data_IF_820968761873
#
_entry.id   IF_820968761873
#
_cell.length_a   1.000
_cell.length_b   1.000
_cell.length_c   1.000
_cell.angle_alpha   90.00
_cell.angle_beta   90.00
_cell.angle_gamma   90.00
#
_symmetry.space_group_name_H-M   'P 1'
#
loop_
_entity.id
_entity.type
_entity.pdbx_description
1 polymer ?
#
# COMPACT_ATOMS: atom_id res chain seq x y z
N UNK A 1 -49.30 -20.85 -50.05
CA UNK A 1 -49.21 -21.26 -48.50
C UNK A 1 -47.61 -21.36 -48.89
N UNK A 2 -47.03 -20.21 -48.39
CA UNK A 2 -45.26 -20.15 -47.75
C UNK A 2 -45.04 -20.65 -46.32
N UNK A 3 -44.42 -21.39 -46.06
CA UNK A 3 -44.09 -21.29 -44.65
C UNK A 3 -43.47 -20.23 -43.78
N UNK A 4 -43.78 -19.81 -42.50
CA UNK A 4 -43.47 -18.80 -41.76
C UNK A 4 -41.91 -19.30 -41.31
N UNK A 5 -41.07 -18.16 -42.26
CA UNK A 5 -39.16 -18.22 -41.82
C UNK A 5 -39.11 -17.90 -40.27
N UNK A 6 -38.65 -18.29 -39.55
CA UNK A 6 -37.85 -18.61 -38.25
C UNK A 6 -37.31 -17.45 -37.91
N UNK A 7 -37.54 -16.36 -37.57
CA UNK A 7 -37.23 -15.27 -37.24
C UNK A 7 -35.68 -15.84 -35.81
N UNK A 8 -34.84 -16.45 -36.10
CA UNK A 8 -33.69 -16.56 -35.07
C UNK A 8 -33.26 -15.22 -34.52
N UNK A 9 -33.44 -14.71 -33.22
CA UNK A 9 -32.96 -14.07 -32.80
C UNK A 9 -31.45 -14.69 -32.13
N UNK A 10 -30.39 -13.62 -32.71
CA UNK A 10 -29.17 -14.20 -32.25
C UNK A 10 -29.37 -13.12 -30.88
N UNK A 11 -28.81 -13.56 -29.42
CA UNK A 11 -28.63 -13.49 -28.62
C UNK A 11 -27.45 -12.90 -28.59
N UNK A 12 -26.79 -11.95 -28.71
CA UNK A 12 -25.40 -11.28 -28.44
C UNK A 12 -24.71 -11.48 -27.11
N UNK A 13 -24.43 -12.53 -26.42
CA UNK A 13 -24.00 -12.31 -25.39
C UNK A 13 -22.20 -11.46 -25.63
N UNK A 14 -22.40 -10.22 -25.07
CA UNK A 14 -21.61 -9.23 -25.20
C UNK A 14 -20.07 -9.65 -23.77
N UNK A 15 -19.75 -10.93 -24.09
CA UNK A 15 -18.78 -10.84 -22.98
C UNK A 15 -17.32 -10.14 -23.43
N UNK A 16 -17.58 -8.67 -22.46
CA UNK A 16 -15.98 -8.33 -22.70
C UNK A 16 -14.78 -8.80 -22.56
N UNK A 17 -13.96 -9.76 -23.27
CA UNK A 17 -12.77 -10.24 -23.11
C UNK A 17 -12.22 -8.72 -23.59
N UNK A 18 -11.57 -8.08 -22.50
CA UNK A 18 -10.87 -7.09 -22.81
C UNK A 18 -9.38 -7.98 -23.12
N UNK A 19 -9.01 -8.20 -23.94
CA UNK A 19 -7.38 -8.41 -24.60
C UNK A 19 -7.05 -7.08 -25.16
N UNK A 20 -6.83 -5.89 -23.86
CA UNK A 20 -6.34 -4.76 -23.83
C UNK A 20 -5.16 -5.29 -23.34
N UNK A 21 -3.79 -4.84 -23.82
CA UNK A 21 -2.95 -5.36 -23.18
C UNK A 21 -3.00 -3.29 -22.55
N UNK A 22 -3.81 -3.50 -21.77
CA UNK A 22 -4.00 -2.42 -20.54
C UNK A 22 -3.58 -3.03 -19.21
N UNK A 23 -2.71 -1.73 -18.62
CA UNK A 23 -1.76 -1.81 -17.32
C UNK A 23 -2.90 -2.23 -16.61
N UNK A 24 -4.33 -2.61 -16.60
CA UNK A 24 -5.06 -2.84 -15.66
C UNK A 24 -5.13 -3.99 -15.14
N UNK A 25 -5.40 -3.82 -13.35
CA UNK A 25 -4.59 -5.62 -12.73
C UNK A 25 -6.14 -6.05 -12.94
N UNK A 26 -5.90 -7.87 -12.33
CA UNK A 26 -6.25 -8.81 -12.22
C UNK A 26 -7.29 -8.87 -11.06
N UNK A 27 -6.24 -8.16 -10.24
CA UNK A 27 -7.03 -8.60 -8.97
C UNK A 27 -7.07 -6.92 -8.43
N UNK A 28 -7.88 -6.55 -7.67
CA UNK A 28 -8.66 -5.28 -7.26
C UNK A 28 -9.25 -5.46 -6.37
N UNK A 29 -9.57 -4.79 -4.85
CA UNK A 29 -10.47 -4.35 -4.15
C UNK A 29 -11.96 -3.70 -4.29
N UNK A 30 -12.61 -4.54 -4.27
CA UNK A 30 -14.17 -4.39 -4.42
C UNK A 30 -14.78 -3.06 -3.48
N UNK A 31 -15.77 -2.06 -3.76
CA UNK A 31 -16.33 -1.42 -2.26
C UNK A 31 -16.52 -2.38 -1.18
N UNK A 32 -16.87 -3.85 -1.67
CA UNK A 32 -17.28 -4.64 -0.44
C UNK A 32 -15.74 -5.22 0.44
N UNK A 33 -14.83 -5.26 -0.48
CA UNK A 33 -13.60 -5.75 -0.12
C UNK A 33 -12.73 -5.07 0.91
N UNK A 34 -13.26 -3.49 0.71
CA UNK A 34 -12.30 -2.07 1.23
C UNK A 34 -13.08 -2.30 2.61
N UNK A 35 -14.93 -2.37 2.23
CA UNK A 35 -15.30 -2.23 3.47
C UNK A 35 -15.37 -3.38 4.83
N UNK A 36 -14.79 -4.67 4.17
CA UNK A 36 -14.26 -5.80 4.83
C UNK A 36 -13.12 -5.44 5.89
N UNK A 37 -12.15 -4.81 5.12
CA UNK A 37 -10.73 -4.05 5.31
C UNK A 37 -11.14 -3.76 6.36
N UNK A 38 -11.82 -2.70 6.41
CA UNK A 38 -12.27 -1.83 7.43
C UNK A 38 -12.60 -2.23 8.72
N UNK A 39 -13.73 -3.53 8.28
CA UNK A 39 -14.24 -4.11 9.57
C UNK A 39 -13.07 -5.17 10.34
N UNK A 40 -12.35 -5.51 9.55
CA UNK A 40 -11.21 -6.42 10.24
C UNK A 40 -9.80 -5.54 10.90
N UNK A 41 -9.92 -4.23 10.67
CA UNK A 41 -9.09 -3.39 11.74
C UNK A 41 -10.06 -2.55 12.68
N UNK A 42 -11.14 -2.82 12.42
CA UNK A 42 -12.47 -2.44 13.70
C UNK A 42 -12.39 -3.17 14.76
N UNK A 43 -11.55 -3.70 15.34
CA UNK A 43 -11.69 -4.70 16.25
C UNK A 43 -11.01 -4.14 17.75
N UNK A 44 -11.17 -4.54 18.87
CA UNK A 44 -11.20 -4.12 20.24
C UNK A 44 -9.69 -3.96 20.11
N UNK A 45 -9.01 -2.83 21.21
CA UNK A 45 -7.99 -2.79 20.98
C UNK A 45 -7.62 -3.64 22.11
N UNK A 46 -6.55 -4.74 22.11
CA UNK A 46 -5.90 -5.53 23.23
C UNK A 46 -4.49 -4.80 23.95
N UNK A 47 -4.02 -4.03 22.83
CA UNK A 47 -2.32 -3.56 23.59
C UNK A 47 -2.27 -2.22 22.35
N UNK A 48 -1.33 -1.54 22.84
CA UNK A 48 -1.00 -0.66 22.11
C UNK A 48 -0.50 -0.78 20.28
N UNK A 49 0.17 -1.84 20.07
CA UNK A 49 0.38 -2.68 19.36
C UNK A 49 -0.76 -2.51 18.00
N UNK A 50 -2.09 -3.18 18.16
CA UNK A 50 -3.02 -3.23 17.45
C UNK A 50 -3.89 -1.80 17.60
N UNK A 51 -3.78 -1.01 18.66
CA UNK A 51 -4.55 -0.14 18.57
C UNK A 51 -3.48 0.87 17.20
N UNK A 52 -2.29 0.89 17.19
CA UNK A 52 -1.57 1.32 16.07
C UNK A 52 -1.94 0.92 14.76
N UNK A 53 -2.04 -0.34 14.91
CA UNK A 53 -2.48 -1.11 13.32
C UNK A 53 -4.02 -0.58 13.00
N UNK A 54 -4.88 -0.79 13.63
CA UNK A 54 -6.34 -0.23 14.00
C UNK A 54 -6.04 1.28 13.00
N UNK A 55 -5.84 1.97 14.27
CA UNK A 55 -6.50 3.43 14.06
C UNK A 55 -5.35 4.07 12.61
N UNK A 56 -3.89 3.69 12.71
CA UNK A 56 -3.03 4.14 11.41
C UNK A 56 -4.10 3.58 9.76
N UNK A 57 -4.37 2.17 10.42
CA UNK A 57 -4.88 1.68 9.05
C UNK A 57 -5.92 2.11 8.96
N UNK A 58 -7.05 2.94 9.97
CA UNK A 58 -8.20 3.47 9.74
C UNK A 58 -8.44 4.87 8.45
N UNK A 59 -7.15 5.45 9.04
CA UNK A 59 -6.89 6.24 9.12
C UNK A 59 -6.22 6.57 7.32
N UNK A 60 -5.33 5.46 7.51
CA UNK A 60 -4.82 5.68 5.27
C UNK A 60 -5.53 5.03 4.75
N UNK A 61 -6.80 4.19 5.07
CA UNK A 61 -8.15 4.50 4.31
C UNK A 61 -8.87 5.41 4.12
N UNK A 62 -8.96 6.65 4.74
CA UNK A 62 -9.66 7.88 4.75
C UNK A 62 -10.89 7.62 5.69
N UNK A 63 -10.88 6.43 6.60
CA UNK A 63 -12.09 6.23 7.29
C UNK A 63 -11.71 6.99 8.75
N UNK A 64 -12.78 7.46 9.16
CA UNK A 64 -13.18 8.17 11.01
C UNK A 64 -12.74 6.83 11.94
N UNK A 65 -11.86 6.77 12.25
CA UNK A 65 -11.73 5.85 13.72
C UNK A 65 -13.02 6.42 14.44
N UNK A 66 -13.72 4.91 15.10
CA UNK A 66 -15.24 5.30 15.67
C UNK A 66 -15.45 6.21 16.93
N UNK A 67 -14.48 6.14 18.18
CA UNK A 67 -14.11 6.22 19.02
C UNK A 67 -12.53 6.76 19.21
N UNK A 68 -12.29 8.49 18.56
CA UNK A 68 -11.42 9.01 18.48
C UNK A 68 -10.79 9.26 20.06
N UNK A 69 -11.73 9.90 20.54
CA UNK A 69 -11.72 10.11 22.29
C UNK A 69 -11.53 8.98 23.26
N UNK A 70 -12.37 8.13 23.03
CA UNK A 70 -11.62 6.68 23.49
C UNK A 70 -10.38 5.99 23.43
N UNK A 71 -10.26 5.88 22.05
CA UNK A 71 -8.49 5.04 21.37
C UNK A 71 -7.74 6.78 22.06
N UNK A 72 -7.20 7.70 22.07
CA UNK A 72 -6.78 8.62 22.22
C UNK A 72 -6.44 8.21 24.29
N UNK A 73 -7.63 8.49 24.83
CA UNK A 73 -7.52 7.81 26.30
C UNK A 73 -6.63 6.26 25.89
N UNK A 74 -7.43 5.59 25.68
CA UNK A 74 -6.62 4.03 25.86
C UNK A 74 -5.04 4.45 25.37
N UNK A 75 -4.70 4.81 24.48
CA UNK A 75 -3.11 5.16 24.24
C UNK A 75 -2.73 5.89 25.21
N UNK A 76 -3.10 6.85 25.82
CA UNK A 76 -2.82 7.97 27.27
C UNK A 76 -2.44 6.94 28.62
N UNK A 77 -3.29 6.16 28.34
CA UNK A 77 -3.60 5.11 29.64
C UNK A 77 -2.71 4.07 29.45
N UNK A 78 -1.95 3.38 28.33
CA UNK A 78 -0.89 2.05 28.33
C UNK A 78 0.24 2.58 27.59
N UNK A 79 0.66 4.00 27.52
CA UNK A 79 1.83 4.54 26.97
C UNK A 79 2.91 4.25 28.78
N UNK A 80 3.99 3.57 27.75
CA UNK A 80 5.05 3.45 28.70
C UNK A 80 6.72 4.43 28.20
N UNK A 81 6.30 5.20 28.99
CA UNK A 81 7.42 6.61 28.58
C UNK A 81 8.96 5.94 28.31
N UNK A 82 9.26 5.09 28.92
CA UNK A 82 11.01 3.89 29.31
C UNK A 82 10.91 3.29 28.01
N UNK A 83 9.64 2.42 27.65
CA UNK A 83 10.11 1.64 25.99
C UNK A 83 9.38 2.24 24.73
N UNK A 84 10.49 2.17 23.93
CA UNK A 84 10.69 2.96 23.09
C UNK A 84 9.78 2.45 21.79
N UNK A 85 9.10 1.36 21.55
CA UNK A 85 8.08 0.57 20.88
C UNK A 85 6.99 1.00 21.15
N UNK A 86 6.54 1.55 22.73
CA UNK A 86 5.56 2.23 22.65
C UNK A 86 5.48 3.29 22.82
N UNK A 87 6.72 4.28 22.56
CA UNK A 87 6.26 5.75 22.11
C UNK A 87 6.17 5.99 20.28
N UNK A 88 6.38 5.19 20.00
CA UNK A 88 6.35 4.53 18.51
C UNK A 88 4.49 4.04 18.13
N UNK A 89 4.22 3.21 18.90
CA UNK A 89 2.87 3.21 18.61
C UNK A 89 1.84 4.17 19.18
N UNK A 90 2.44 5.09 20.30
CA UNK A 90 1.55 6.00 20.88
C UNK A 90 1.65 7.14 20.46
N UNK A 91 3.11 7.80 19.59
CA UNK A 91 3.06 9.09 18.58
C UNK A 91 2.38 8.42 17.77
N UNK A 92 2.70 7.33 16.57
CA UNK A 92 1.84 7.34 14.97
C UNK A 92 0.95 6.87 15.65
N UNK A 93 -0.42 6.37 16.28
CA UNK A 93 -1.52 6.44 16.58
C UNK A 93 -2.10 7.67 17.06
N UNK A 94 -1.31 8.34 17.56
CA UNK A 94 -2.03 9.66 17.92
C UNK A 94 -1.70 10.80 16.72
N UNK A 95 -0.88 10.77 16.21
CA UNK A 95 -0.58 11.78 15.01
C UNK A 95 -1.93 11.49 13.68
N UNK A 96 -2.21 10.21 13.67
CA UNK A 96 -3.53 10.06 12.80
C UNK A 96 -4.93 10.47 13.50
N UNK A 97 -4.98 10.47 14.69
CA UNK A 97 -6.21 10.92 15.81
C UNK A 97 -6.32 12.33 15.79
N UNK A 98 -7.36 13.43 15.20
CA UNK A 98 -7.58 14.71 15.24
C UNK A 98 -7.58 15.03 16.55
N UNK A 99 -6.77 15.91 17.37
CA UNK A 99 -7.03 16.23 19.04
C UNK A 99 -6.67 15.44 19.70
N UNK A 100 -5.68 14.51 19.60
CA UNK A 100 -4.92 13.42 20.16
C UNK A 100 -3.22 14.15 20.53
N UNK A 101 -3.10 15.29 21.56
CA UNK A 101 -1.83 15.56 21.72
C UNK A 101 -1.21 14.33 23.18
N UNK A 102 -0.38 14.27 23.08
CA UNK A 102 0.48 13.30 23.97
C UNK A 102 1.38 14.42 24.23
N UNK A 103 1.78 14.69 25.33
CA UNK A 103 2.86 15.26 25.87
C UNK A 103 3.78 14.75 26.59
N UNK A 104 5.29 14.40 26.01
CA UNK A 104 6.03 13.46 26.59
C UNK A 104 7.21 14.50 27.56
N UNK A 105 7.62 13.68 28.66
CA UNK A 105 8.74 14.30 29.48
C UNK A 105 10.03 14.57 28.73
N UNK A 106 11.03 15.55 28.96
CA UNK A 106 12.37 15.42 28.64
C UNK A 106 12.96 14.38 29.03
N UNK A 107 12.93 13.23 30.08
CA UNK A 107 13.81 12.00 29.78
C UNK A 107 12.85 11.36 28.61
N UNK A 108 11.95 11.20 28.62
CA UNK A 108 11.65 10.25 27.45
C UNK A 108 11.81 10.55 26.01
N UNK A 109 12.55 12.02 26.24
CA UNK A 109 12.91 12.81 24.49
C UNK A 109 14.41 12.41 24.61
N UNK A 110 15.00 12.45 25.84
CA UNK A 110 16.13 12.10 26.08
C UNK A 110 16.62 10.71 25.26
N UNK A 111 16.04 9.56 26.07
CA UNK A 111 15.46 8.17 25.74
C UNK A 111 15.25 8.03 24.04
N UNK A 112 14.47 8.72 23.61
CA UNK A 112 14.56 8.60 22.18
C UNK A 112 15.44 8.89 21.17
N UNK A 113 16.10 10.17 21.54
CA UNK A 113 17.81 10.36 20.95
C UNK A 113 18.95 9.70 21.75
N UNK A 114 18.69 8.85 22.38
CA UNK A 114 19.94 8.22 22.80
C UNK A 114 19.36 6.77 21.97
N UNK A 115 18.64 6.30 21.70
CA UNK A 115 17.95 5.19 20.94
C UNK A 115 18.38 5.49 19.09
N UNK A 116 18.57 6.85 18.81
CA UNK A 116 19.33 6.54 17.27
C UNK A 116 20.88 6.91 18.01
N UNK A 117 21.06 5.56 17.47
CA UNK A 117 22.47 5.33 17.89
C UNK A 117 23.17 4.14 16.81
N UNK A 118 24.45 4.34 16.27
CA UNK A 118 24.53 2.86 16.01
C UNK A 118 24.86 2.05 16.37
N UNK A 119 24.31 1.56 17.60
CA UNK A 119 24.49 0.17 18.90
C UNK A 119 23.09 -0.05 18.91
N UNK A 120 22.32 0.38 18.47
CA UNK A 120 20.34 0.12 18.28
C UNK A 120 20.27 -0.72 17.36
N UNK A 121 19.07 -1.61 17.65
CA UNK A 121 18.68 -2.27 16.03
C UNK A 121 18.26 -1.09 15.30
N UNK A 122 17.84 -1.39 13.98
CA UNK A 122 17.85 -1.33 12.85
C UNK A 122 15.87 -1.01 13.38
N UNK A 123 14.82 -1.72 13.98
CA UNK A 123 13.77 -1.64 14.03
C UNK A 123 13.69 -0.15 15.04
N UNK A 124 14.99 -0.39 16.48
CA UNK A 124 14.55 0.71 17.30
C UNK A 124 15.03 1.85 16.82
N UNK A 125 16.15 2.49 16.11
CA UNK A 125 16.37 3.33 15.25
C UNK A 125 14.64 3.82 14.76
N UNK A 126 14.34 3.05 13.84
CA UNK A 126 13.20 3.56 13.16
C UNK A 126 11.71 3.32 13.96
N UNK A 127 11.64 2.79 14.95
CA UNK A 127 10.72 3.25 15.92
C UNK A 127 10.62 4.49 16.63
N UNK A 128 12.25 4.95 16.92
CA UNK A 128 12.87 5.88 17.79
C UNK A 128 12.68 7.34 16.78
N UNK A 129 13.17 7.27 15.37
CA UNK A 129 12.87 8.47 14.74
C UNK A 129 11.21 8.93 14.30
N UNK A 130 10.40 7.46 13.91
CA UNK A 130 9.15 7.84 14.05
C UNK A 130 8.41 8.32 14.91
N UNK A 131 8.84 7.93 16.15
CA UNK A 131 7.89 8.47 17.53
C UNK A 131 8.60 10.27 17.68
N UNK A 132 9.97 10.38 17.21
CA UNK A 132 10.49 11.48 17.31
C UNK A 132 9.57 13.00 16.41
N UNK A 133 9.81 12.10 15.34
CA UNK A 133 8.59 12.71 13.98
C UNK A 133 7.14 12.73 14.52
N UNK A 134 6.62 11.66 14.92
CA UNK A 134 4.86 12.15 15.24
C UNK A 134 4.70 12.67 16.24
N UNK A 135 5.25 12.65 17.33
CA UNK A 135 5.38 13.92 18.61
C UNK A 135 5.90 15.06 18.08
N UNK A 136 6.49 15.89 16.59
CA UNK A 136 6.82 16.92 16.58
C UNK A 136 8.47 17.23 17.06
N UNK A 137 9.02 16.36 17.89
CA UNK A 137 10.13 16.75 18.05
C UNK A 137 11.35 17.02 17.08
N UNK A 138 12.26 17.92 17.56
CA UNK A 138 13.94 18.13 16.65
C UNK A 138 14.46 16.87 16.51
N UNK A 139 14.46 16.76 14.92
CA UNK A 139 15.36 15.34 14.88
C UNK A 139 16.52 15.69 14.16
N UNK A 140 17.74 15.30 14.54
CA UNK A 140 18.84 15.44 13.65
C UNK A 140 19.03 14.51 12.53
N UNK A 141 18.41 14.87 11.76
CA UNK A 141 17.83 13.87 10.35
C UNK A 141 19.48 13.31 9.60
N UNK A 142 20.76 13.83 9.70
CA UNK A 142 22.04 13.95 9.67
C UNK A 142 22.61 12.51 10.26
N UNK A 143 22.66 12.69 11.45
CA UNK A 143 22.90 11.89 13.20
C UNK A 143 22.15 10.48 12.87
N UNK A 144 20.47 10.45 12.40
CA UNK A 144 19.58 9.37 12.42
C UNK A 144 20.43 8.05 10.90
N UNK A 145 20.17 9.66 9.79
CA UNK A 145 20.97 8.84 8.49
C UNK A 145 22.24 8.05 8.80
N UNK A 146 23.09 8.65 9.43
CA UNK A 146 24.41 8.18 9.55
C UNK A 146 24.58 6.90 10.86
N UNK A 147 24.09 6.74 11.47
CA UNK A 147 23.17 5.78 13.00
C UNK A 147 23.08 4.65 11.95
N UNK A 148 22.10 4.74 10.90
CA UNK A 148 21.12 3.99 10.61
C UNK A 148 21.93 3.03 9.54
N UNK A 149 22.55 4.33 8.50
CA UNK A 149 23.79 3.62 7.13
C UNK A 149 24.85 2.80 7.72
N UNK A 150 25.44 3.39 9.00
CA UNK A 150 26.65 2.51 10.01
C UNK A 150 26.03 0.98 10.43
N UNK A 151 24.56 1.08 10.92
CA UNK A 151 23.85 -0.16 11.27
C UNK A 151 24.18 -1.00 10.17
N UNK A 152 23.33 -0.52 9.17
CA UNK A 152 22.78 -1.54 8.09
C UNK A 152 24.37 -1.81 7.20
N UNK A 153 25.71 -1.12 7.09
CA UNK A 153 27.19 -1.49 6.70
C UNK A 153 27.50 -2.30 8.05
N UNK A 154 27.57 -2.15 9.04
CA UNK A 154 28.22 -3.52 10.00
C UNK A 154 27.64 -4.10 10.26
N UNK A 155 26.43 -4.59 10.03
CA UNK A 155 25.54 -5.77 9.83
C UNK A 155 26.12 -7.08 8.90
N UNK A 156 26.23 -5.79 7.51
CA UNK A 156 26.58 -6.64 6.17
C UNK A 156 28.07 -7.24 6.14
N UNK A 157 29.23 -6.37 7.53
CA UNK A 157 30.20 -7.00 7.44
C UNK A 157 30.91 -7.84 8.21
N UNK A 158 29.88 -7.89 9.23
CA UNK A 158 29.88 -8.98 10.56
C UNK A 158 28.91 -9.88 10.47
N UNK A 159 27.64 -9.66 9.57
CA UNK A 159 26.78 -10.89 8.79
C UNK A 159 27.30 -11.47 7.78
N UNK A 160 28.02 -10.98 7.01
CA UNK A 160 28.59 -11.73 6.17
C UNK A 160 29.29 -12.62 5.88
N UNK A 161 30.50 -12.57 6.55
CA UNK A 161 31.16 -13.75 7.36
C UNK A 161 31.18 -14.56 8.15
N UNK A 162 29.94 -14.48 9.08
CA UNK A 162 29.39 -15.69 9.85
C UNK A 162 27.93 -16.22 8.78
N UNK A 163 27.41 -15.30 8.64
CA UNK A 163 26.39 -15.65 7.67
C UNK A 163 26.29 -16.76 6.27
N UNK A 164 27.30 -16.87 5.96
CA UNK A 164 27.84 -18.16 4.55
C UNK A 164 27.42 -19.37 4.93
N UNK A 165 27.10 -19.64 6.11
CA UNK A 165 26.88 -20.75 6.76
C UNK A 165 25.53 -20.98 7.08
N UNK A 166 24.21 -20.31 6.97
CA UNK A 166 22.79 -20.85 7.49
C UNK A 166 21.80 -20.17 6.48
N UNK A 167 21.00 -20.83 5.65
CA UNK A 167 20.37 -20.19 5.26
C UNK A 167 18.61 -19.24 5.68
N UNK A 168 18.95 -17.92 6.59
CA UNK A 168 17.76 -17.95 6.98
C UNK A 168 17.49 -16.02 7.02
N UNK A 169 18.48 -15.26 6.26
CA UNK A 169 18.43 -14.35 6.49
C UNK A 169 17.99 -13.34 5.22
N UNK A 170 17.57 -13.95 4.19
CA UNK A 170 16.50 -13.29 3.29
C UNK A 170 15.39 -12.74 3.75
N UNK A 171 14.48 -13.16 4.88
CA UNK A 171 13.35 -12.57 5.48
C UNK A 171 13.61 -11.57 6.22
N UNK A 172 14.91 -11.32 6.88
CA UNK A 172 15.29 -10.00 7.55
C UNK A 172 15.99 -9.04 7.05
N UNK A 173 16.38 -8.97 5.94
CA UNK A 173 16.83 -8.17 5.24
C UNK A 173 15.86 -7.47 4.54
N UNK A 174 14.93 -8.17 3.89
CA UNK A 174 14.08 -7.04 3.66
C UNK A 174 13.29 -6.12 4.30
N UNK A 175 12.78 -6.72 5.35
CA UNK A 175 12.41 -6.27 6.30
C UNK A 175 13.10 -5.28 6.82
N UNK A 176 14.07 -5.16 6.80
CA UNK A 176 15.39 -4.17 7.45
C UNK A 176 15.29 -2.76 6.41
N UNK A 177 15.55 -3.54 5.33
CA UNK A 177 15.55 -1.80 4.38
C UNK A 177 14.30 -1.36 4.50
N UNK A 178 12.95 -2.21 4.14
CA UNK A 178 11.77 -1.84 4.47
C UNK A 178 11.22 -0.42 5.89
N UNK A 179 11.94 -1.25 7.00
CA UNK A 179 11.69 0.17 7.73
C UNK A 179 13.30 0.92 7.61
N UNK A 180 14.02 1.09 7.17
CA UNK A 180 15.44 1.75 6.61
C UNK A 180 14.32 2.93 5.36
N UNK A 181 13.51 2.29 4.64
CA UNK A 181 13.21 2.85 3.72
C UNK A 181 11.82 3.73 4.54
N UNK A 182 11.13 3.64 5.06
CA UNK A 182 10.24 3.79 6.24
C UNK A 182 11.20 5.51 7.17
N UNK A 183 11.80 4.87 7.91
CA UNK A 183 12.96 5.98 8.61
C UNK A 183 12.91 6.95 7.42
N UNK A 184 13.76 6.99 6.50
CA UNK A 184 13.49 7.93 5.81
C UNK A 184 13.25 9.01 5.30
N UNK A 185 11.55 8.29 5.17
CA UNK A 185 10.39 8.97 4.84
C UNK A 185 10.09 9.64 6.08
N UNK A 186 11.02 9.97 7.56
CA UNK A 186 10.73 10.87 8.49
C UNK A 186 11.45 11.97 8.58
N UNK A 187 12.67 11.62 7.56
CA UNK A 187 14.06 12.51 8.01
C UNK A 187 13.83 13.71 7.15
N UNK A 188 14.46 15.00 7.25
CA UNK A 188 14.59 15.55 6.58
C UNK A 188 14.91 16.03 5.32
N UNK A 189 14.30 16.15 4.15
CA UNK A 189 14.78 16.59 2.77
C UNK A 189 16.10 17.16 2.75
N UNK A 190 16.86 17.43 3.99
CA UNK A 190 18.29 18.08 3.85
C UNK A 190 19.32 17.10 4.04
N UNK A 191 18.81 15.92 4.49
CA UNK A 191 19.56 14.49 4.41
C UNK A 191 19.26 14.01 3.21
N UNK A 192 21.13 13.65 3.14
CA UNK A 192 21.70 13.04 1.76
C UNK A 192 20.93 11.80 2.04
N UNK A 193 20.04 11.36 1.07
CA UNK A 193 18.83 9.88 1.30
C UNK A 193 19.13 9.05 -0.05
N UNK A 194 20.06 9.50 -1.21
CA UNK A 194 20.42 8.81 -2.28
C UNK A 194 21.26 7.62 -2.54
N UNK A 195 22.37 7.50 -0.92
CA UNK A 195 21.95 5.38 -1.13
C UNK A 195 20.80 4.95 -0.85
N UNK A 196 19.77 5.11 0.22
CA UNK A 196 18.67 4.45 0.21
C UNK A 196 17.75 4.44 -1.04
N UNK A 197 17.77 5.40 -1.68
CA UNK A 197 17.02 5.58 -2.73
C UNK A 197 18.02 4.41 -3.52
N UNK A 198 18.96 4.20 -3.90
CA UNK A 198 19.15 3.52 -5.03
C UNK A 198 19.40 2.11 -4.71
N UNK A 199 19.10 1.78 -3.30
CA UNK A 199 18.15 0.30 -2.82
C UNK A 199 17.17 -0.14 -3.29
N UNK A 200 16.03 0.49 -3.68
CA UNK A 200 15.58 0.26 -4.16
C UNK A 200 15.29 -0.31 -5.41
N UNK A 201 16.15 -0.38 -6.89
CA UNK A 201 16.58 -0.40 -7.22
C UNK A 201 16.62 -1.94 -7.05
N UNK A 202 17.65 -1.85 -6.63
CA UNK A 202 18.51 -3.64 -6.16
C UNK A 202 17.29 -4.46 -5.17
N UNK A 203 16.21 -3.90 -4.51
CA UNK A 203 14.94 -4.57 -4.05
C UNK A 203 14.28 -5.22 -5.12
N UNK A 204 13.57 -4.18 -5.61
CA UNK A 204 13.01 -4.49 -6.99
C UNK A 204 13.22 -5.70 -8.05
N UNK A 205 14.53 -5.94 -8.49
CA UNK A 205 15.29 -6.81 -8.96
C UNK A 205 15.54 -7.94 -8.14
N UNK A 206 15.61 -8.28 -6.85
CA UNK A 206 14.79 -9.32 -6.21
C UNK A 206 13.70 -10.23 -5.98
N UNK A 207 12.57 -9.20 -6.31
CA UNK A 207 11.24 -9.95 -6.31
C UNK A 207 11.44 -10.76 -7.23
N UNK A 208 10.08 -12.19 -6.75
CA UNK A 208 9.84 -12.77 -7.46
C UNK A 208 8.84 -12.90 -8.25
N UNK A 209 9.17 -13.23 -9.52
CA UNK A 209 8.02 -13.24 -10.45
C UNK A 209 7.21 -14.48 -10.69
N UNK A 210 5.95 -14.23 -9.97
CA UNK A 210 4.98 -15.67 -9.88
C UNK A 210 4.66 -15.57 -11.71
N UNK A 211 4.56 -16.82 -12.42
CA UNK A 211 3.72 -16.91 -13.87
C UNK A 211 3.37 -15.31 -14.90
N UNK A 212 4.85 -14.28 -14.52
CA UNK A 212 4.49 -13.04 -15.24
C UNK A 212 3.52 -12.27 -14.68
N UNK A 213 2.40 -12.76 -13.77
CA UNK A 213 1.16 -11.83 -13.36
C UNK A 213 1.56 -11.47 -11.85
N UNK A 214 2.29 -11.57 -11.33
CA UNK A 214 2.46 -11.72 -10.05
C UNK A 214 4.08 -11.63 -9.61
N UNK A 215 4.40 -10.12 -8.68
CA UNK A 215 5.49 -9.93 -8.19
C UNK A 215 5.43 -9.25 -7.03
N UNK A 216 6.03 -10.13 -5.76
CA UNK A 216 6.70 -10.11 -4.23
C UNK A 216 7.68 -10.99 -3.81
N UNK A 217 8.09 -10.73 -2.66
CA UNK A 217 9.27 -11.18 -1.96
C UNK A 217 8.94 -12.41 -1.26
N UNK A 218 9.88 -13.27 -1.80
CA UNK A 218 9.42 -15.00 -1.27
C UNK A 218 9.15 -14.84 0.64
N UNK A 219 9.44 -13.80 1.47
CA UNK A 219 8.76 -13.33 2.72
C UNK A 219 7.27 -13.20 2.69
N UNK A 220 6.60 -13.00 1.81
CA UNK A 220 5.43 -12.88 2.09
C UNK A 220 4.91 -11.38 1.39
N UNK A 221 3.32 -11.75 1.33
CA UNK A 221 2.87 -10.38 0.78
C UNK A 221 3.06 -9.23 1.90
N UNK A 222 2.89 -9.67 3.08
CA UNK A 222 2.91 -8.27 4.14
C UNK A 222 4.21 -7.26 3.67
N UNK A 223 5.08 -8.02 3.94
CA UNK A 223 6.54 -7.12 3.33
C UNK A 223 6.56 -6.51 2.35
N UNK A 224 6.19 -7.07 1.09
CA UNK A 224 5.78 -6.70 -0.26
C UNK A 224 5.20 -5.21 -0.35
N UNK A 225 3.51 -5.62 0.51
CA UNK A 225 2.83 -4.33 0.94
C UNK A 225 3.33 -3.32 1.42
N UNK A 226 4.24 -3.47 2.81
CA UNK A 226 5.03 -2.55 3.30
C UNK A 226 6.38 -2.14 2.44
N UNK A 227 6.81 -2.81 1.66
CA UNK A 227 7.92 -1.96 0.72
C UNK A 227 7.15 -1.17 0.43
N UNK A 228 6.26 -1.39 -0.65
CA UNK A 228 5.55 -0.64 -1.82
C UNK A 228 4.82 0.84 -0.91
N UNK A 229 4.43 0.74 -0.31
CA UNK A 229 4.32 1.84 0.93
C UNK A 229 5.16 2.52 1.08
N UNK A 230 6.27 1.57 1.53
CA UNK A 230 7.63 2.38 1.98
C UNK A 230 8.18 3.61 0.95
N UNK A 231 8.54 2.93 -0.13
CA UNK A 231 8.86 3.17 -1.66
C UNK A 231 8.32 4.65 -1.87
N UNK A 232 6.89 4.59 -2.10
CA UNK A 232 6.43 5.61 -2.32
C UNK A 232 6.18 6.89 -1.86
N UNK A 233 5.95 6.22 -0.51
CA UNK A 233 6.49 7.78 0.35
C UNK A 233 7.63 8.23 0.54
N UNK A 234 8.69 7.39 0.94
CA UNK A 234 10.05 8.32 0.39
C UNK A 234 10.24 8.47 -1.02
N UNK A 235 9.70 8.02 -1.75
CA UNK A 235 9.79 9.01 -3.24
C UNK A 235 8.73 10.19 -3.35
N UNK A 236 7.60 9.79 -2.56
CA UNK A 236 7.15 11.02 -2.65
C UNK A 236 7.41 12.89 -1.29
N UNK A 237 8.32 11.80 -0.41
CA UNK A 237 9.21 12.67 0.27
C UNK A 237 10.35 13.40 -0.16
N UNK A 238 11.08 12.58 -1.20
CA UNK A 238 12.65 13.82 -1.79
C UNK A 238 11.98 13.80 -3.02
N UNK A 239 10.89 13.66 -3.64
CA UNK A 239 10.29 14.02 -4.72
C UNK A 239 10.90 13.62 -5.98
N UNK A 240 11.12 12.68 -6.63
CA UNK A 240 11.62 11.84 -7.25
C UNK A 240 10.28 10.69 -7.57
N UNK A 241 10.38 10.20 -8.76
CA UNK A 241 9.75 8.84 -9.28
C UNK A 241 10.71 7.63 -8.74
N UNK A 242 10.00 6.59 -8.46
CA UNK A 242 10.34 5.73 -7.91
C UNK A 242 11.18 4.54 -9.17
N UNK A 243 11.91 3.85 -9.09
CA UNK A 243 12.37 3.32 -10.13
C UNK A 243 11.43 1.98 -9.79
N UNK A 244 10.63 1.92 -10.36
CA UNK A 244 9.73 0.84 -10.26
C UNK A 244 8.84 1.18 -11.59
N UNK A 245 9.11 0.08 -12.50
CA UNK A 245 8.37 0.22 -13.69
C UNK A 245 6.71 -0.42 -13.71
N UNK A 246 5.51 0.69 -14.44
CA UNK A 246 4.42 0.36 -14.67
C UNK A 246 3.66 -0.93 -14.49
N UNK A 247 3.55 -1.96 -15.22
CA UNK A 247 3.96 -3.25 -15.55
C UNK A 247 4.46 -4.27 -13.79
N UNK A 248 5.55 -3.53 -13.27
CA UNK A 248 5.70 -4.16 -12.38
C UNK A 248 4.90 -3.70 -10.77
N UNK A 249 4.20 -2.70 -11.15
CA UNK A 249 3.27 -1.48 -10.13
C UNK A 249 2.25 -2.59 -10.26
N UNK A 250 1.72 -3.01 -11.43
CA UNK A 250 0.30 -3.91 -12.06
C UNK A 250 0.99 -5.28 -11.25
N UNK A 251 1.90 -5.69 -11.52
CA UNK A 251 2.53 -7.21 -10.55
C UNK A 251 1.92 -7.30 -9.31
N UNK A 252 3.07 -6.40 -8.72
CA UNK A 252 2.85 -6.05 -7.13
C UNK A 252 1.61 -6.25 -6.89
N UNK A 253 0.36 -5.41 -7.43
CA UNK A 253 -0.74 -4.98 -7.25
C UNK A 253 -1.63 -6.25 -7.06
N UNK A 254 -1.15 -7.10 -8.09
CA UNK A 254 -1.78 -7.86 -8.31
C UNK A 254 -1.61 -9.27 -7.12
N UNK A 255 -0.40 -9.43 -6.74
CA UNK A 255 0.11 -10.49 -5.75
C UNK A 255 -0.79 -10.08 -4.75
N UNK A 256 -0.82 -8.75 -4.00
CA UNK A 256 -0.90 -8.18 -2.65
C UNK A 256 -2.38 -8.02 -2.39
N UNK A 257 -3.35 -7.88 -3.40
CA UNK A 257 -4.83 -7.79 -3.98
C UNK A 257 -5.49 -9.54 -4.45
N UNK A 258 -4.46 -10.44 -4.21
CA UNK A 258 -4.81 -11.88 -5.07
C UNK A 258 -5.89 -12.46 -3.02
N UNK A 259 -5.19 -11.75 -1.80
CA UNK A 259 -5.31 -12.31 -0.85
C UNK A 259 -6.92 -10.98 -0.59
N UNK A 260 -8.23 -11.75 -0.15
CA UNK A 260 -8.96 -10.80 0.27
C UNK A 260 -9.50 -11.14 1.40
N UNK A 261 -9.07 -11.79 2.28
CA UNK A 261 -9.33 -12.48 3.57
C UNK A 261 -7.90 -12.08 4.77
N UNK A 262 -8.20 -11.32 5.51
CA UNK A 262 -6.87 -10.91 6.81
C UNK A 262 -7.00 -11.30 7.64
N UNK A 263 -6.55 -12.03 8.25
CA UNK A 263 -6.27 -13.18 9.52
C UNK A 263 -5.33 -12.13 10.39
N UNK A 264 -4.70 -11.27 10.30
CA UNK A 264 -3.99 -10.66 11.13
C UNK A 264 -4.10 -9.12 11.20
N UNK A 265 -4.26 -8.70 12.34
CA UNK A 265 -4.13 -6.97 11.60
C UNK A 265 -2.70 -6.01 11.32
N UNK A 266 -1.67 -6.76 11.46
CA UNK A 266 -0.75 -6.33 10.73
C UNK A 266 -0.49 -6.61 8.85
N UNK A 267 -1.22 -7.61 9.10
CA UNK A 267 -1.19 -7.75 7.26
C UNK A 267 -2.75 -7.19 6.24
N UNK A 268 -4.08 -6.96 7.34
CA UNK A 268 -4.73 -5.79 6.84
C UNK A 268 -4.37 -4.52 7.16
N UNK A 269 -3.14 -3.89 8.04
CA UNK A 269 -2.76 -2.53 8.09
C UNK A 269 -1.39 -2.05 6.79
N UNK A 270 -0.56 -3.15 6.48
CA UNK A 270 0.18 -3.86 5.83
C UNK A 270 -0.54 -3.49 4.39
N UNK A 271 -2.04 -4.32 4.01
CA UNK A 271 -2.44 -3.92 2.16
C UNK A 271 -3.19 -2.75 2.70
N UNK A 272 -4.34 -1.85 4.10
CA UNK A 272 -4.45 -1.11 3.83
C UNK A 272 -3.48 0.38 3.76
N UNK A 273 -2.22 -0.06 4.40
CA UNK A 273 -0.94 1.04 3.58
C UNK A 273 -0.52 1.15 2.16
N UNK A 274 -0.92 0.32 2.10
CA UNK A 274 0.18 0.22 0.30
C UNK A 274 -1.26 0.42 -0.51
N UNK A 275 -2.79 0.25 -0.24
CA UNK A 275 -3.79 0.70 -0.91
C UNK A 275 -4.02 1.96 -1.01
N UNK A 276 -3.81 3.05 -0.10
CA UNK A 276 -3.94 4.48 0.52
C UNK A 276 -2.99 4.79 -0.88
N UNK A 277 -1.44 4.53 -0.65
CA UNK A 277 -0.61 4.66 -1.41
C UNK A 277 -0.96 4.94 -2.90
N UNK A 278 -1.46 3.68 -3.05
CA UNK A 278 -1.59 3.60 -4.81
C UNK A 278 -2.83 4.24 -5.01
N UNK A 279 -3.71 4.08 -4.30
CA UNK A 279 -4.93 4.97 -4.70
C UNK A 279 -4.81 6.72 -4.92
N UNK A 280 -3.81 7.33 -4.27
CA UNK A 280 -3.27 8.40 -4.35
C UNK A 280 -1.71 8.75 -4.52
N UNK A 281 -0.92 8.98 -5.42
CA UNK A 281 -0.03 9.53 -6.02
C UNK A 281 0.55 10.18 -7.04
N UNK A 282 1.56 10.91 -6.85
CA UNK A 282 2.50 11.71 -8.13
C UNK A 282 3.07 10.97 -9.28
N UNK A 283 2.88 9.65 -9.00
CA UNK A 283 3.69 8.94 -10.16
C UNK A 283 3.15 8.13 -11.12
N UNK A 284 2.86 6.20 -10.20
CA UNK A 284 1.74 5.65 -11.24
C UNK A 284 0.82 5.57 -9.88
N UNK A 285 -0.52 5.78 -10.40
CA UNK A 285 -1.79 5.57 -10.18
C UNK A 285 -2.35 4.28 -10.78
N UNK A 286 -2.49 3.33 -10.41
CA UNK A 286 -3.10 2.38 -10.88
C UNK A 286 -5.00 2.43 -10.99
N UNK A 287 -5.26 2.05 -12.52
CA UNK A 287 -6.63 2.52 -12.20
C UNK A 287 -7.34 0.75 -13.28
N UNK A 288 -8.55 0.85 -12.00
CA UNK A 288 -9.52 -0.44 -12.70
C UNK A 288 -10.74 -0.09 -13.33
N UNK A 289 -10.56 -0.70 -13.89
CA UNK A 289 -11.84 -0.84 -15.45
C UNK A 289 -12.18 -2.06 -15.59
N UNK A 290 -13.88 -2.33 -15.34
CA UNK A 290 -14.90 -3.21 -15.01
C UNK A 290 -15.87 -2.90 -15.73
N UNK A 291 -17.16 -3.81 -16.45
CA UNK A 291 -17.76 -3.62 -17.01
C UNK A 291 -18.96 -3.75 -16.01
N UNK A 292 -19.93 -2.41 -15.76
CA UNK A 292 -20.86 -2.47 -14.44
C UNK A 292 -22.09 -3.25 -15.41
N UNK A 293 -23.03 -4.15 -14.61
CA UNK A 293 -24.06 -4.70 -15.15
C UNK A 293 -23.79 -6.30 -15.42
N UNK A 294 -24.63 -7.04 -15.14
CA UNK A 294 -24.96 -8.61 -15.28
C UNK A 294 -25.18 -8.60 -16.87
N UNK A 295 -24.88 -9.38 -18.02
CA UNK A 295 -25.31 -9.64 -19.55
C UNK A 295 -27.02 -10.13 -19.10
N UNK A 296 -27.79 -9.88 -18.92
CA UNK A 296 -28.89 -10.38 -18.57
C UNK A 296 -30.21 -9.89 -18.82
N UNK A 297 -30.47 -8.42 -18.59
CA UNK A 297 -31.34 -8.09 -18.70
C UNK A 297 -31.52 -6.30 -19.65
N UNK A 298 -32.46 -7.05 -20.20
CA UNK A 298 -33.71 -6.52 -21.08
C UNK A 298 -33.19 -5.79 -22.40
N UNK A 299 -34.03 -6.24 -23.38
CA UNK A 299 -34.02 -6.80 -24.91
C UNK A 299 -34.25 -5.37 -25.70
N UNK A 300 -34.20 -4.28 -25.31
CA UNK A 300 -33.77 -2.94 -26.13
C UNK A 300 -33.05 -1.48 -26.52
N UNK A 301 -32.23 -1.53 -25.18
CA UNK A 301 -30.74 -0.72 -25.60
C UNK A 301 -29.49 -1.44 -24.71
N UNK A 302 -28.39 -2.29 -25.33
CA UNK A 302 -27.48 -2.99 -24.24
C UNK A 302 -26.63 -1.27 -24.23
N UNK A 303 -26.93 -0.61 -23.02
CA UNK A 303 -25.90 0.29 -22.66
C UNK A 303 -24.59 -0.54 -21.86
N UNK A 304 -23.68 0.14 -22.44
CA UNK A 304 -22.46 -0.66 -21.89
C UNK A 304 -22.09 0.48 -20.98
N UNK A 305 -22.12 0.16 -19.47
CA UNK A 305 -21.14 0.96 -18.75
C UNK A 305 -20.48 0.35 -17.97
N UNK A 306 -19.15 1.11 -17.64
CA UNK A 306 -17.99 0.94 -17.16
C UNK A 306 -17.89 1.86 -15.80
N UNK A 307 -17.24 0.54 -14.94
CA UNK A 307 -16.71 1.70 -13.90
C UNK A 307 -15.36 1.57 -13.85
N UNK A 308 -14.90 3.05 -14.00
CA UNK A 308 -13.29 3.30 -13.79
C UNK A 308 -13.42 3.60 -12.19
N UNK A 309 -12.38 3.10 -11.38
CA UNK A 309 -11.88 3.78 -10.22
C UNK A 309 -10.47 3.21 -10.40
N UNK A 310 -10.20 3.87 -8.78
CA UNK A 310 -8.54 3.78 -8.19
C UNK A 310 -8.55 2.31 -7.65
N UNK A 311 -7.65 2.23 -6.49
CA UNK A 311 -7.40 0.73 -6.23
C UNK A 311 -8.26 0.63 -4.98
N UNK A 312 -8.73 1.64 -4.35
CA UNK A 312 -9.80 1.39 -3.44
C UNK A 312 -11.48 2.14 -3.81
N UNK A 313 -11.49 1.44 -5.07
CA UNK A 313 -12.47 1.73 -5.71
C UNK A 313 -13.29 3.10 -5.59
N UNK A 314 -12.66 4.13 -5.58
CA UNK A 314 -12.91 5.70 -5.52
C UNK A 314 -13.39 5.95 -6.95
N UNK A 315 -13.85 6.89 -7.08
CA UNK A 315 -14.32 7.09 -8.44
C UNK A 315 -12.97 8.09 -8.94
N UNK A 316 -12.74 8.12 -10.23
CA UNK A 316 -11.41 9.26 -10.74
C UNK A 316 -11.72 10.60 -10.83
N UNK A 317 -11.20 11.62 -10.25
CA UNK A 317 -11.73 13.20 -10.41
C UNK A 317 -11.34 13.59 -11.66
N UNK A 318 -10.58 12.45 -12.47
CA UNK A 318 -10.36 13.24 -13.87
C UNK A 318 -9.81 12.39 -14.79
N UNK A 319 -10.56 11.37 -15.27
CA UNK A 319 -10.63 10.51 -16.42
C UNK A 319 -11.53 10.74 -17.75
N UNK A 320 -10.72 10.22 -18.74
CA UNK A 320 -11.39 10.45 -20.18
C UNK A 320 -11.55 8.83 -21.16
N UNK A 321 -12.47 8.20 -20.88
CA UNK A 321 -12.42 6.97 -21.20
C UNK A 321 -12.65 6.68 -23.03
N UNK A 322 -12.12 6.11 -23.99
CA UNK A 322 -12.00 6.00 -25.08
C UNK A 322 -12.01 4.36 -25.63
N UNK A 323 -13.20 3.96 -25.94
CA UNK A 323 -13.21 2.57 -26.49
C UNK A 323 -12.34 2.63 -27.80
N UNK A 324 -11.19 1.94 -28.05
CA UNK A 324 -10.74 1.65 -29.86
C UNK A 324 -11.35 1.32 -30.12
N UNK A 325 -11.86 -0.08 -29.50
CA UNK A 325 -12.12 -1.42 -30.42
C UNK A 325 -13.14 -2.48 -29.63
N UNK A 326 -13.87 -2.88 -30.06
CA UNK A 326 -14.69 -4.04 -29.15
C UNK A 326 -15.03 -5.10 -30.57
N UNK A 327 -14.76 -6.04 -30.56
CA UNK A 327 -15.25 -7.70 -30.83
C UNK A 327 -16.20 -8.00 -30.05
N UNK A 328 -17.21 -8.97 -31.30
CA UNK A 328 -18.11 -10.06 -30.92
C UNK A 328 -17.44 -11.21 -30.58
N UNK A 329 -17.43 -11.88 -29.49
CA UNK A 329 -17.01 -13.17 -29.03
C UNK A 329 -17.60 -14.47 -30.46
N UNK A 330 -18.02 -13.70 -31.15
CA UNK A 330 -19.06 -15.09 -31.61
C UNK A 330 -17.87 -14.90 -33.27
N UNK A 331 -18.25 -13.80 -34.06
CA UNK A 331 -17.68 -13.63 -35.14
C UNK A 331 -16.72 -12.74 -34.86
N UNK A 332 -15.80 -12.50 -34.35
CA UNK A 332 -15.00 -12.00 -33.66
C UNK A 332 -14.73 -10.05 -34.83
N UNK A 333 -15.50 -10.00 -35.60
CA UNK A 333 -16.44 -8.64 -36.08
C UNK A 333 -16.00 -7.66 -34.78
N UNK A 334 -15.39 -6.37 -35.26
CA UNK A 334 -15.80 -5.07 -34.56
C UNK A 334 -17.19 -5.16 -34.53
N UNK A 335 -17.61 -4.83 -33.11
CA UNK A 335 -18.88 -4.42 -32.85
C UNK A 335 -18.95 -2.71 -32.43
N UNK A 336 -17.85 -1.98 -31.93
CA UNK A 336 -17.72 -0.90 -31.71
C UNK A 336 -16.62 -0.12 -32.03
N UNK A 337 -16.33 0.91 -32.13
CA UNK A 337 -15.30 1.68 -32.81
C UNK A 337 -14.56 2.79 -32.38
N UNK A 338 -13.61 3.15 -31.90
CA UNK A 338 -13.53 4.40 -31.46
C UNK A 338 -14.65 5.76 -30.52
N UNK A 339 -15.49 4.91 -29.63
CA UNK A 339 -16.48 5.50 -29.37
C UNK A 339 -15.80 6.04 -27.27
N UNK A 340 -16.34 7.17 -27.59
CA UNK A 340 -15.88 8.13 -26.22
C UNK A 340 -17.21 7.72 -25.30
N UNK A 341 -16.56 7.33 -24.28
CA UNK A 341 -17.50 6.85 -23.02
C UNK A 341 -17.96 8.65 -22.20
N UNK A 342 -19.18 8.61 -22.17
CA UNK A 342 -20.18 10.01 -21.33
C UNK A 342 -19.79 9.58 -19.96
N UNK A 343 -19.53 10.03 -18.91
CA UNK A 343 -19.16 9.84 -17.66
C UNK A 343 -20.93 10.19 -17.04
N UNK A 344 -20.94 9.28 -16.51
CA UNK A 344 -22.41 8.77 -15.65
C UNK A 344 -22.26 9.34 -13.59
N UNK A 345 -22.86 10.11 -13.23
CA UNK A 345 -22.15 10.73 -11.92
C UNK A 345 -22.55 9.75 -11.09
#
# INVERSE_FOLDING_TARGET
>A
MAPPGSSTVFLLALTIIASTRALTPTHYLTKHDVERLKASLDRPFTNLESAFYSIVGLSSLGAQVPDAKKACTYIRSNLDPSNVDSLFYAAQASQALSGCEISISNETKDLLLAAVSEDSSVTQIYHAVAALSGFGLPLASQEALSALTARLSKEETVLARVWSTFLESCSLFSQRTVQALQTASHLSQQADLRSIVEEIEDLVARLDELGGVYLQFEEGLETTALFVAATYKLMDHVGTEPSIKEDQVIQLMNAIFSKKNFESLSEAFSVASVAAVLSHNRYHVPVVVVPEGSASDTHEQAILRLQVTNVLSQPLTQATVKLEHAKSVASRATVLQKTSFTPVG
#
